data_IF_590979097433
#
_entry.id   IF_590979097433
#
_cell.length_a   1.000
_cell.length_b   1.000
_cell.length_c   1.000
_cell.angle_alpha   90.00
_cell.angle_beta   90.00
_cell.angle_gamma   90.00
#
_symmetry.space_group_name_H-M   'P 1'
#
loop_
_entity.id
_entity.type
_entity.pdbx_description
1 polymer ?
#
# COMPACT_ATOMS: atom_id res chain seq x y z
N UNK A 1 9.84 -7.04 15.30
CA UNK A 1 9.01 -6.20 14.95
C UNK A 1 8.74 -6.75 13.41
N UNK A 2 7.00 -6.61 12.90
CA UNK A 2 7.05 -6.98 12.05
C UNK A 2 7.17 -6.56 10.41
N UNK A 3 7.31 -7.26 9.85
CA UNK A 3 7.65 -6.86 8.17
C UNK A 3 6.92 -6.09 7.40
N UNK A 4 5.63 -6.13 8.28
CA UNK A 4 4.55 -4.95 7.10
C UNK A 4 4.49 -3.90 8.33
N UNK A 5 4.90 -3.66 9.17
CA UNK A 5 5.10 -2.27 10.04
C UNK A 5 6.21 -1.85 9.28
N UNK A 6 7.14 -2.11 9.34
CA UNK A 6 8.40 -1.82 8.34
C UNK A 6 8.21 -1.73 6.80
N UNK A 7 7.38 -2.02 6.32
CA UNK A 7 6.91 -1.49 4.97
C UNK A 7 6.08 -0.48 5.04
N UNK A 8 5.30 -0.34 6.17
CA UNK A 8 3.99 0.83 6.39
C UNK A 8 5.33 2.30 6.83
N UNK A 9 5.95 1.72 7.37
CA UNK A 9 6.77 3.43 7.90
C UNK A 9 7.43 3.85 6.46
N UNK A 10 8.05 2.33 6.08
CA UNK A 10 9.13 3.18 4.64
C UNK A 10 7.97 3.84 3.83
N UNK A 11 6.77 3.41 3.53
CA UNK A 11 5.74 3.90 2.25
C UNK A 11 5.29 5.81 2.93
N UNK A 12 4.97 5.31 4.43
CA UNK A 12 5.26 6.74 4.85
C UNK A 12 6.25 7.42 4.64
N UNK A 13 7.38 7.25 4.56
CA UNK A 13 8.25 8.38 4.54
C UNK A 13 8.66 8.60 3.45
N UNK A 14 8.21 7.74 2.01
CA UNK A 14 8.02 7.85 0.93
C UNK A 14 6.68 8.67 0.74
N UNK A 15 5.87 8.60 1.33
CA UNK A 15 4.79 9.72 1.00
C UNK A 15 4.73 10.72 1.81
N UNK A 16 5.52 11.26 3.17
CA UNK A 16 6.14 12.36 3.65
C UNK A 16 7.33 12.92 3.15
N UNK A 17 8.18 12.29 2.21
CA UNK A 17 8.81 12.95 0.91
C UNK A 17 8.79 13.24 -0.26
N UNK A 18 7.28 13.42 -0.79
CA UNK A 18 6.68 13.70 -1.59
C UNK A 18 6.78 12.72 -2.68
N UNK A 19 7.11 11.60 -2.17
CA UNK A 19 7.44 10.28 -4.02
C UNK A 19 5.58 10.41 -4.37
N UNK A 20 4.95 10.38 -3.26
CA UNK A 20 3.30 10.02 -3.22
C UNK A 20 2.77 11.53 -2.56
N UNK A 21 2.37 12.42 -3.66
CA UNK A 21 1.43 13.69 -2.77
C UNK A 21 0.22 13.16 -2.36
N UNK A 22 -0.16 13.92 -1.39
CA UNK A 22 -1.73 14.02 -1.03
C UNK A 22 -2.69 13.92 -2.15
N UNK A 23 -3.80 13.20 -2.46
CA UNK A 23 -4.22 13.01 -3.57
C UNK A 23 -3.84 12.36 -4.95
N UNK A 24 -2.13 12.23 -5.28
CA UNK A 24 -1.79 11.20 -5.69
C UNK A 24 -2.02 9.82 -5.76
N UNK A 25 -1.82 8.79 -7.51
CA UNK A 25 -2.24 7.72 -6.76
C UNK A 25 -1.53 6.95 -6.56
N UNK A 26 -1.18 6.38 -5.20
CA UNK A 26 -0.33 5.01 -5.08
C UNK A 26 -0.05 4.00 -5.81
N UNK A 27 0.89 3.10 -6.00
CA UNK A 27 0.73 1.83 -6.72
C UNK A 27 0.32 0.94 -6.54
N UNK A 28 -0.60 0.36 -7.23
CA UNK A 28 -1.37 -1.04 -6.66
C UNK A 28 -0.81 -1.81 -5.90
N UNK A 29 -1.31 -2.92 -5.07
CA UNK A 29 -0.71 -3.43 -4.10
C UNK A 29 0.23 -4.47 -4.94
N UNK A 30 -0.07 -5.04 -5.79
CA UNK A 30 0.80 -6.09 -6.63
C UNK A 30 2.20 -5.00 -7.25
N UNK A 31 1.78 -3.91 -8.14
CA UNK A 31 3.21 -2.94 -8.07
C UNK A 31 4.09 -2.92 -6.90
N UNK A 32 3.58 -2.26 -5.75
CA UNK A 32 3.92 -2.31 -4.61
C UNK A 32 5.34 -3.47 -3.78
N UNK A 33 4.16 -4.46 -4.28
CA UNK A 33 4.82 -5.94 -3.80
C UNK A 33 6.15 -6.37 -4.61
N UNK A 34 6.20 -6.07 -5.88
CA UNK A 34 7.13 -5.98 -7.06
C UNK A 34 7.99 -4.98 -7.10
N UNK A 35 8.09 -4.29 -6.65
CA UNK A 35 9.22 -2.73 -6.59
C UNK A 35 9.48 -2.83 -5.43
N UNK A 36 9.45 -3.51 -4.05
CA UNK A 36 9.75 -3.77 -2.88
C UNK A 36 9.78 -5.12 -2.44
N UNK A 37 9.89 -6.20 -3.46
CA UNK A 37 10.23 -7.19 -3.15
C UNK A 37 9.63 -8.47 -2.24
N UNK A 38 8.40 -7.92 -1.93
CA UNK A 38 8.32 -8.49 -0.44
C UNK A 38 6.52 -9.02 -1.11
N UNK A 39 6.18 -10.02 -0.02
CA UNK A 39 4.86 -10.31 0.07
C UNK A 39 3.56 -9.74 -0.39
N UNK A 40 2.39 -9.99 -0.97
CA UNK A 40 1.31 -9.44 -1.33
C UNK A 40 0.23 -8.72 -0.12
N UNK A 41 0.49 -10.10 0.62
CA UNK A 41 -0.28 -10.31 2.00
C UNK A 41 0.76 -8.97 2.96
N UNK A 42 2.04 -8.67 2.92
CA UNK A 42 2.73 -7.94 3.62
C UNK A 42 2.21 -5.98 3.28
N UNK A 43 2.28 -5.96 1.77
CA UNK A 43 1.66 -5.20 1.48
C UNK A 43 0.29 -4.30 1.76
N UNK A 44 -1.17 -5.64 1.43
CA UNK A 44 -1.93 -5.52 2.50
C UNK A 44 -2.09 -4.72 3.48
N UNK A 45 -1.49 -5.68 4.65
CA UNK A 45 -1.45 -5.17 5.78
C UNK A 45 -1.04 -3.66 6.00
N UNK A 46 0.22 -3.47 5.57
CA UNK A 46 0.75 -1.85 5.09
C UNK A 46 -0.46 -1.17 5.26
N UNK A 47 -0.55 -1.67 3.96
CA UNK A 47 -1.63 -0.53 3.61
C UNK A 47 -2.99 0.01 4.23
N UNK A 48 -3.73 -1.42 4.89
CA UNK A 48 -4.59 -1.35 5.73
C UNK A 48 -4.54 -0.33 6.97
N UNK A 49 -2.86 -0.29 7.30
CA UNK A 49 -2.29 0.68 8.59
C UNK A 49 -2.24 1.62 8.42
N UNK A 50 -2.11 1.77 7.33
CA UNK A 50 -2.08 3.35 6.61
C UNK A 50 -3.13 4.03 6.16
N UNK A 51 -3.71 3.26 6.15
CA UNK A 51 -5.63 3.68 5.84
C UNK A 51 -6.44 4.04 7.08
N UNK A 52 -6.24 2.99 8.32
CA UNK A 52 -6.32 3.19 9.58
C UNK A 52 -5.50 4.61 10.19
N UNK A 53 -4.54 4.82 9.32
CA UNK A 53 -4.01 6.22 10.11
C UNK A 53 -4.26 7.37 9.15
N UNK A 54 -4.85 7.46 8.19
CA UNK A 54 -5.80 8.34 7.12
C UNK A 54 -4.71 8.68 6.41
N UNK A 55 -3.42 7.99 6.37
CA UNK A 55 -2.56 8.58 5.36
C UNK A 55 -2.65 8.35 3.66
N UNK A 56 -3.49 7.09 3.38
CA UNK A 56 -3.95 6.47 2.14
C UNK A 56 -5.58 6.45 2.25
N UNK A 57 -6.16 6.56 1.03
CA UNK A 57 -7.46 5.89 0.67
C UNK A 57 -7.02 4.67 -0.60
N UNK A 58 -7.22 3.54 0.24
CA UNK A 58 -7.63 2.42 -0.71
C UNK A 58 -8.64 2.35 -1.36
N UNK A 59 -8.50 2.67 -2.62
CA UNK A 59 -9.23 2.63 -3.72
C UNK A 59 -9.07 1.36 -4.27
N UNK A 60 -10.26 0.40 -3.89
CA UNK A 60 -10.43 -0.74 -4.49
C UNK A 60 -10.34 -0.77 -6.24
N UNK A 61 -8.98 -1.02 -6.77
CA UNK A 61 -9.33 -1.30 -8.26
C UNK A 61 -9.97 -2.69 -8.25
N UNK A 62 -11.23 -2.18 -8.57
CA UNK A 62 -12.60 -3.33 -8.99
C UNK A 62 -11.99 -4.64 -9.93
N UNK A 63 -12.61 -5.58 -9.75
CA UNK A 63 -12.32 -6.66 -10.58
C UNK A 63 -11.39 -7.62 -10.29
N UNK A 64 -11.08 -8.73 -10.26
CA UNK A 64 -11.95 -9.73 -10.71
C UNK A 64 -13.21 -10.55 -9.94
N UNK A 65 -14.40 -10.38 -10.75
CA UNK A 65 -15.30 -11.15 -10.67
C UNK A 65 -15.04 -12.98 -10.98
N UNK A 66 -14.85 -13.44 -9.69
CA UNK A 66 -15.03 -15.09 -10.00
C UNK A 66 -16.60 -15.56 -10.08
N UNK A 67 -16.62 -15.06 -11.32
CA UNK A 67 -18.55 -16.10 -11.63
C UNK A 67 -17.42 -17.21 -12.33
N UNK A 68 -17.68 -18.46 -11.38
CA UNK A 68 -17.47 -19.87 -12.17
C UNK A 68 -18.14 -20.65 -11.16
#
# INVERSE_FOLDING_TARGET
MLLYEELADRVCGMIGNGTYRAGERIPSIRAMSRQMRVSVNTVMESYAQLENLGLIEARPQSQARRDN
#
